data_IF_889950717712
#
_entry.id   IF_889950717712
#
_cell.length_a   1.000
_cell.length_b   1.000
_cell.length_c   1.000
_cell.angle_alpha   90.00
_cell.angle_beta   90.00
_cell.angle_gamma   90.00
#
_symmetry.space_group_name_H-M   'P 1'
#
loop_
_entity.id
_entity.type
_entity.pdbx_description
1 polymer ?
#
# COMPACT_ATOMS: atom_id res chain seq x y z
N UNK A 1 -17.52 -24.17 20.18
CA UNK A 1 -16.25 -24.91 19.47
C UNK A 1 -17.29 -24.39 17.72
N UNK A 2 -16.61 -23.05 17.77
CA UNK A 2 -17.10 -22.19 16.92
C UNK A 2 -15.73 -21.49 15.64
N UNK A 3 -16.01 -22.03 14.74
CA UNK A 3 -14.91 -21.30 13.18
C UNK A 3 -13.50 -20.70 13.71
N UNK A 4 -12.54 -21.64 13.48
CA UNK A 4 -11.57 -21.08 13.28
C UNK A 4 -11.47 -20.89 11.53
N UNK A 5 -12.34 -19.35 11.02
CA UNK A 5 -11.94 -19.05 9.86
C UNK A 5 -10.48 -18.81 9.45
N UNK A 6 -10.49 -19.39 8.01
CA UNK A 6 -9.02 -19.44 6.93
C UNK A 6 -9.02 -17.93 6.55
N UNK A 7 -8.17 -17.51 7.65
CA UNK A 7 -7.66 -16.15 7.50
C UNK A 7 -6.27 -16.49 6.55
N UNK A 8 -6.32 -16.69 5.07
CA UNK A 8 -5.19 -15.98 4.16
C UNK A 8 -5.36 -17.35 3.18
N UNK A 9 -6.78 -16.60 1.73
CA UNK A 9 -6.63 -16.99 0.87
C UNK A 9 -5.30 -16.68 0.61
N UNK A 10 -4.15 -17.40 0.01
CA UNK A 10 -2.72 -17.46 -0.63
C UNK A 10 -3.37 -16.20 -1.91
N UNK A 11 -1.90 -15.04 -2.16
CA UNK A 11 -2.23 -14.03 -3.23
C UNK A 11 -2.67 -14.69 -4.62
N UNK A 12 -1.79 -15.72 -4.93
CA UNK A 12 -2.10 -16.73 -5.83
C UNK A 12 -3.42 -17.33 -6.50
N UNK A 13 -4.13 -17.80 -5.38
CA UNK A 13 -5.64 -18.16 -4.91
C UNK A 13 -6.53 -17.11 -5.39
N UNK A 14 -6.12 -15.57 -4.76
CA UNK A 14 -7.06 -14.60 -5.17
C UNK A 14 -7.28 -13.83 -6.27
N UNK A 15 -5.84 -13.96 -6.96
CA UNK A 15 -5.67 -13.44 -8.84
C UNK A 15 -6.69 -14.85 -9.30
N UNK A 16 -6.31 -15.73 -9.38
CA UNK A 16 -6.99 -17.13 -9.78
C UNK A 16 -8.24 -17.10 -9.76
N UNK A 17 -9.08 -16.67 -8.63
CA UNK A 17 -10.33 -16.24 -8.19
C UNK A 17 -11.53 -14.86 -9.15
N UNK A 18 -10.40 -14.05 -9.11
CA UNK A 18 -10.49 -12.63 -9.89
C UNK A 18 -10.80 -12.47 -10.94
N UNK A 19 -10.09 -12.73 -11.42
CA UNK A 19 -8.88 -12.58 -12.44
C UNK A 19 -10.45 -12.01 -13.88
N UNK A 20 -10.36 -11.01 -14.23
CA UNK A 20 -11.08 -10.37 -15.34
C UNK A 20 -12.77 -9.79 -15.32
N UNK A 21 -12.89 -10.92 -13.62
CA UNK A 21 -14.22 -10.13 -13.45
C UNK A 21 -15.14 -9.62 -11.71
N UNK A 22 -13.50 -9.07 -11.66
CA UNK A 22 -13.65 -7.83 -10.24
C UNK A 22 -14.08 -6.82 -10.51
N UNK A 23 -15.01 -5.93 -10.04
CA UNK A 23 -15.32 -4.91 -9.78
C UNK A 23 -14.94 -4.26 -8.45
N UNK A 24 -14.17 -2.73 -9.12
CA UNK A 24 -13.42 -2.28 -7.78
C UNK A 24 -15.08 -1.90 -6.52
N UNK A 25 -15.02 -2.28 -5.39
CA UNK A 25 -15.87 -1.72 -4.48
C UNK A 25 -15.61 -0.38 -3.56
N UNK A 26 -17.02 -0.06 -3.11
CA UNK A 26 -17.24 1.23 -2.82
C UNK A 26 -16.65 1.32 -1.37
N UNK A 27 -16.45 0.15 -0.85
CA UNK A 27 -15.79 -0.01 0.89
C UNK A 27 -14.61 -0.20 1.00
N UNK A 28 -14.05 0.62 -0.09
CA UNK A 28 -12.10 0.43 0.26
C UNK A 28 -11.65 1.86 0.82
N UNK A 29 -11.06 1.44 2.04
CA UNK A 29 -10.93 2.05 3.00
C UNK A 29 -9.01 1.96 2.89
N UNK A 30 -8.23 2.89 2.90
CA UNK A 30 -7.07 3.35 2.97
C UNK A 30 -6.31 3.25 4.71
N UNK A 31 -6.09 2.83 5.22
CA UNK A 31 -5.41 3.55 6.30
C UNK A 31 -4.10 3.78 6.62
N UNK A 32 -4.17 4.48 7.82
CA UNK A 32 -2.85 5.73 7.91
C UNK A 32 -2.65 5.92 8.94
N UNK A 33 -1.05 6.11 9.48
CA UNK A 33 -1.19 6.55 10.92
C UNK A 33 -1.57 8.10 10.73
N UNK A 34 -1.33 8.82 12.36
CA UNK A 34 -1.80 9.98 12.71
C UNK A 34 -1.10 10.99 12.21
N UNK A 35 -0.72 12.09 11.22
CA UNK A 35 0.07 13.05 11.20
C UNK A 35 1.09 13.28 12.26
N UNK A 36 1.14 13.43 13.25
CA UNK A 36 2.13 13.30 14.32
C UNK A 36 2.83 12.01 14.45
N UNK A 37 2.49 10.83 13.73
CA UNK A 37 3.28 9.52 14.43
C UNK A 37 3.94 8.82 13.33
N UNK A 38 3.07 9.76 11.55
CA UNK A 38 3.71 9.25 10.60
C UNK A 38 5.38 10.07 10.54
N UNK A 39 6.13 8.57 9.88
CA UNK A 39 7.79 9.16 9.19
C UNK A 39 7.34 9.47 8.11
N UNK A 40 8.42 10.52 7.43
CA UNK A 40 8.43 10.63 6.03
C UNK A 40 8.48 9.49 5.23
N UNK A 41 9.13 8.29 5.50
CA UNK A 41 8.69 7.14 4.53
C UNK A 41 7.15 6.23 4.53
N UNK A 42 6.36 6.27 5.49
CA UNK A 42 5.30 6.35 5.82
C UNK A 42 4.34 7.53 5.10
N UNK A 43 4.16 8.75 4.98
CA UNK A 43 3.82 9.40 4.21
C UNK A 43 4.38 8.92 2.64
N UNK A 44 5.57 9.11 2.25
CA UNK A 44 5.55 8.71 0.86
C UNK A 44 4.89 7.77 0.49
N UNK A 45 4.46 6.44 1.38
CA UNK A 45 4.08 4.77 0.98
C UNK A 45 2.33 5.24 0.83
N UNK A 46 2.06 6.28 2.12
CA UNK A 46 0.01 6.33 1.56
C UNK A 46 0.13 7.73 0.51
N UNK A 47 1.01 8.41 -0.06
CA UNK A 47 0.68 9.27 -1.15
C UNK A 47 1.47 8.64 -2.56
N UNK A 48 2.21 7.57 -2.83
CA UNK A 48 2.00 6.13 -3.72
C UNK A 48 0.51 5.41 -4.13
N UNK A 49 0.34 4.80 -2.69
CA UNK A 49 -1.24 4.54 -2.73
C UNK A 49 -2.48 5.53 -2.65
N UNK A 50 -2.63 6.67 -2.74
CA UNK A 50 -3.44 7.94 -3.04
C UNK A 50 -3.43 7.99 -4.34
N UNK A 51 -2.30 8.37 -5.09
CA UNK A 51 -1.78 9.50 -5.95
C UNK A 51 -2.03 8.11 -7.03
N UNK A 52 -1.54 7.08 -7.01
CA UNK A 52 -2.07 5.81 -8.05
C UNK A 52 -3.83 5.50 -7.84
N UNK A 53 -4.57 5.26 -7.01
CA UNK A 53 -5.27 4.56 -6.87
C UNK A 53 -6.10 6.54 -7.86
N UNK A 54 -5.99 7.36 -7.12
CA UNK A 54 -6.78 8.63 -8.02
C UNK A 54 -6.44 8.58 -9.37
N UNK A 55 -5.08 8.59 -10.03
CA UNK A 55 -4.78 8.05 -11.23
C UNK A 55 -5.89 7.10 -12.23
N UNK A 56 -5.78 5.78 -11.45
CA UNK A 56 -6.82 4.48 -11.84
C UNK A 56 -8.33 5.11 -12.04
N UNK A 57 -8.85 6.42 -11.35
CA UNK A 57 -10.51 6.92 -11.35
C UNK A 57 -10.86 5.93 -9.91
N UNK A 58 -9.93 5.15 -9.63
CA UNK A 58 -10.67 4.51 -7.71
C UNK A 58 -11.05 4.95 -7.04
N UNK A 59 -12.60 4.72 -6.26
CA UNK A 59 -12.65 5.48 -5.08
C UNK A 59 -12.19 4.31 -3.93
N UNK A 60 -11.74 5.40 -3.04
CA UNK A 60 -11.29 4.98 -1.88
C UNK A 60 -11.98 6.09 -0.71
N UNK A 61 -11.72 5.45 0.04
CA UNK A 61 -11.77 6.44 2.01
C UNK A 61 -10.72 6.46 2.71
N UNK A 62 -10.04 7.12 3.10
CA UNK A 62 -8.65 7.74 3.97
C UNK A 62 -9.04 7.67 5.32
N UNK A 63 -8.96 6.82 6.03
CA UNK A 63 -8.59 6.84 7.82
C UNK A 63 -7.89 7.22 8.16
N UNK A 64 -7.63 7.64 9.04
CA UNK A 64 -6.53 8.13 9.88
C UNK A 64 -6.72 7.35 10.98
N UNK A 65 -5.77 6.27 12.08
CA UNK A 65 -5.52 5.49 13.30
C UNK A 65 -4.39 5.71 13.72
N UNK A 66 -4.44 5.43 15.48
CA UNK A 66 -3.39 5.70 16.01
C UNK A 66 -2.46 4.59 15.99
N UNK A 67 -2.88 3.53 15.74
CA UNK A 67 -3.00 1.97 16.22
C UNK A 67 -3.05 1.37 14.75
N UNK A 68 -3.10 1.98 13.46
CA UNK A 68 -2.99 1.67 12.04
C UNK A 68 -1.25 0.72 12.13
N UNK A 69 -0.50 0.79 12.66
CA UNK A 69 0.74 -0.37 12.36
C UNK A 69 0.34 -1.53 13.10
N UNK A 70 -0.80 -1.64 14.07
CA UNK A 70 -0.85 -3.13 14.66
C UNK A 70 -1.83 -3.40 13.89
N UNK A 71 -2.55 -2.69 13.22
CA UNK A 71 -3.85 -3.72 12.24
C UNK A 71 -3.25 -4.40 11.03
N UNK A 72 -2.11 -3.87 10.71
CA UNK A 72 -1.50 -4.50 9.42
C UNK A 72 -0.92 -5.69 9.90
N UNK A 73 -1.15 -7.14 9.26
CA UNK A 73 -0.60 -8.40 9.35
C UNK A 73 0.69 -8.44 9.03
N UNK A 74 1.64 -7.02 8.53
CA UNK A 74 3.13 -6.90 8.15
C UNK A 74 3.67 -5.96 9.25
N UNK A 75 2.49 -5.77 9.86
CA UNK A 75 3.29 -4.29 11.27
C UNK A 75 3.27 -3.06 10.25
N UNK A 76 2.77 -2.77 8.95
CA UNK A 76 3.31 -1.71 7.75
C UNK A 76 1.61 -0.77 7.61
N UNK A 77 2.44 0.13 8.05
CA UNK A 77 1.24 1.17 7.98
C UNK A 77 1.69 2.37 6.46
N UNK A 78 1.25 2.61 5.54
CA UNK A 78 -0.14 2.20 5.35
C UNK A 78 -0.70 1.21 4.77
N UNK A 79 -1.97 0.80 4.73
CA UNK A 79 -2.46 -0.58 4.36
C UNK A 79 -3.78 -0.08 3.67
N UNK A 80 -4.16 -0.61 2.29
CA UNK A 80 -5.42 -0.89 1.78
C UNK A 80 -6.49 -1.80 2.26
N UNK A 81 -7.55 -1.59 2.48
CA UNK A 81 -8.67 -3.01 2.83
C UNK A 81 -9.78 -3.20 1.58
N UNK A 82 -9.92 -3.61 1.27
CA UNK A 82 -10.32 -4.50 0.16
C UNK A 82 -11.27 -5.75 -0.12
N UNK A 83 -12.57 -5.53 -0.15
CA UNK A 83 -13.77 -6.78 -0.17
C UNK A 83 -13.19 -7.12 -1.08
N UNK A 84 -13.22 -8.58 -1.07
CA UNK A 84 -13.27 -9.51 -2.82
C UNK A 84 -14.27 -10.94 -1.92
N UNK A 85 -15.67 -10.20 -2.17
CA UNK A 85 -16.57 -11.37 -1.93
C UNK A 85 -17.00 -11.41 -0.81
N UNK A 86 -17.02 -12.66 0.23
CA UNK A 86 -17.17 -12.78 1.73
C UNK A 86 -15.64 -12.22 2.39
N UNK A 87 -14.66 -12.64 1.94
CA UNK A 87 -13.20 -12.31 2.23
C UNK A 87 -12.48 -10.74 2.42
N UNK A 88 -11.92 -10.35 3.41
CA UNK A 88 -11.63 -8.91 3.42
C UNK A 88 -10.20 -9.61 3.21
N UNK A 89 -9.48 -8.62 2.05
CA UNK A 89 -7.86 -8.67 1.43
C UNK A 89 -7.29 -7.32 2.20
N UNK A 90 -6.26 -7.93 2.63
CA UNK A 90 -5.40 -6.36 3.16
C UNK A 90 -4.12 -6.13 2.15
N UNK A 91 -4.15 -5.33 1.37
CA UNK A 91 -2.46 -4.81 0.71
C UNK A 91 -1.98 -3.75 1.19
N UNK A 92 -1.13 -4.52 1.68
CA UNK A 92 0.08 -3.76 2.57
C UNK A 92 1.53 -3.32 1.86
N UNK A 93 1.51 -4.07 0.83
CA UNK A 93 2.71 -3.99 -0.30
C UNK A 93 2.15 -3.21 -1.58
N UNK A 94 2.75 -1.94 -2.04
CA UNK A 94 2.18 -1.47 -3.54
C UNK A 94 2.20 -2.61 -4.20
N UNK A 95 3.31 -3.12 -4.74
CA UNK A 95 3.54 -3.82 -4.98
C UNK A 95 2.43 -5.03 -5.84
N UNK A 96 2.25 -5.39 -4.48
CA UNK A 96 1.23 -6.49 -5.01
C UNK A 96 -0.27 -5.71 -5.12
N UNK A 97 -0.52 -4.82 -5.25
CA UNK A 97 -1.54 -4.01 -5.16
C UNK A 97 -1.72 -3.63 -6.25
N UNK A 98 -0.67 -3.32 -6.99
CA UNK A 98 -0.22 -2.83 -8.64
C UNK A 98 -0.49 -4.19 -9.81
N UNK A 99 0.19 -5.50 -9.44
CA UNK A 99 -0.07 -6.43 -9.66
C UNK A 99 -1.32 -7.18 -9.70
N UNK A 100 -1.76 -6.82 -8.47
CA UNK A 100 -3.32 -7.43 -8.39
C UNK A 100 -3.88 -6.46 -9.09
N UNK A 101 -3.92 -4.56 -9.36
CA UNK A 101 -4.71 -3.62 -10.13
C UNK A 101 -4.58 -4.56 -12.07
N UNK A 102 -3.52 -4.88 -12.17
CA UNK A 102 -3.41 -5.08 -13.72
C UNK A 102 -3.74 -6.54 -14.14
N UNK A 103 -3.82 -7.42 -13.32
CA UNK A 103 -4.10 -8.71 -13.39
C UNK A 103 -6.25 -8.42 -13.70
N UNK A 104 -6.49 -7.56 -12.97
CA UNK A 104 -8.00 -6.92 -13.27
C UNK A 104 -8.25 -6.00 -14.52
N UNK A 105 -7.14 -5.46 -14.82
CA UNK A 105 -7.45 -4.69 -15.87
C UNK A 105 -8.02 -3.13 -15.44
N UNK A 106 -7.58 -2.81 -14.26
CA UNK A 106 -8.12 -2.07 -13.43
C UNK A 106 -6.73 -0.93 -13.28
N UNK A 107 -5.42 -1.88 -13.95
CA UNK A 107 -4.50 -0.70 -13.53
C UNK A 107 -4.29 0.24 -14.67
N UNK A 108 -3.05 1.03 -14.70
CA UNK A 108 -2.57 1.98 -15.43
C UNK A 108 -2.13 1.49 -16.96
N UNK A 109 -2.46 1.44 -18.37
CA UNK A 109 -2.02 1.09 -19.54
C UNK A 109 -0.56 1.65 -19.25
N UNK A 110 0.34 1.30 -19.22
CA UNK A 110 1.59 1.69 -19.63
C UNK A 110 1.72 1.69 -20.90
N UNK A 111 1.09 2.77 -21.58
CA UNK A 111 1.61 2.98 -23.26
C UNK A 111 2.78 3.33 -23.69
N UNK A 112 3.63 3.14 -22.34
CA UNK A 112 5.03 4.12 -22.75
C UNK A 112 6.38 3.26 -23.25
N UNK A 113 7.13 3.92 -23.70
CA UNK A 113 8.40 3.52 -24.69
C UNK A 113 9.17 2.26 -23.70
N UNK A 114 9.39 1.37 -24.05
CA UNK A 114 10.64 0.19 -22.88
C UNK A 114 11.59 0.72 -22.64
N UNK A 115 12.38 2.23 -22.74
CA UNK A 115 13.72 2.55 -22.28
C UNK A 115 12.77 3.31 -20.94
N UNK A 116 12.11 3.88 -21.06
CA UNK A 116 11.23 4.75 -19.86
C UNK A 116 10.71 3.93 -18.63
N UNK A 117 10.38 2.62 -19.02
CA UNK A 117 9.79 1.81 -18.01
C UNK A 117 11.28 1.42 -17.64
N UNK A 118 12.69 1.22 -17.99
CA UNK A 118 13.76 0.48 -17.40
C UNK A 118 14.02 2.02 -16.71
N UNK A 119 14.49 2.96 -16.95
CA UNK A 119 14.30 4.90 -16.11
C UNK A 119 13.80 4.85 -15.13
N UNK A 120 12.46 4.19 -14.77
CA UNK A 120 11.49 4.64 -13.77
C UNK A 120 11.58 3.19 -12.71
N UNK A 121 12.14 2.34 -13.32
CA UNK A 121 12.52 0.61 -12.24
C UNK A 121 13.66 1.09 -11.91
N UNK A 122 14.61 1.36 -12.45
CA UNK A 122 16.34 2.36 -11.63
C UNK A 122 15.88 3.48 -10.88
N UNK A 123 15.00 4.21 -10.60
CA UNK A 123 14.38 5.38 -10.14
C UNK A 123 14.06 4.88 -8.62
N UNK A 124 12.92 4.03 -8.93
CA UNK A 124 12.24 3.34 -7.32
C UNK A 124 13.29 2.75 -6.78
N UNK A 125 14.51 1.39 -7.86
CA UNK A 125 15.22 0.99 -6.77
C UNK A 125 16.41 1.73 -6.12
N UNK A 126 16.23 3.24 -6.48
CA UNK A 126 17.44 4.19 -6.06
C UNK A 126 16.65 4.72 -4.37
N UNK A 127 15.55 5.02 -4.67
CA UNK A 127 14.62 5.17 -3.74
C UNK A 127 14.82 4.11 -2.73
N UNK A 128 14.16 3.48 -2.75
CA UNK A 128 14.13 2.12 -2.26
C UNK A 128 15.46 1.45 -1.53
N UNK A 129 16.50 1.30 -2.29
CA UNK A 129 17.69 0.73 -1.45
C UNK A 129 18.69 1.81 -1.07
N UNK A 130 18.25 3.34 -1.26
CA UNK A 130 19.51 4.14 -1.31
C UNK A 130 18.65 5.17 0.22
N UNK A 131 17.54 6.12 -0.49
CA UNK A 131 16.91 7.21 -0.11
C UNK A 131 16.09 7.10 0.92
N UNK A 132 15.12 5.88 0.86
CA UNK A 132 14.25 4.92 2.23
C UNK A 132 15.53 4.93 3.51
N UNK A 133 16.36 4.00 3.25
CA UNK A 133 17.48 3.66 4.69
C UNK A 133 17.68 5.09 5.02
N UNK A 134 18.49 5.86 4.18
CA UNK A 134 19.22 6.71 5.04
C UNK A 134 18.56 7.96 5.24
N UNK A 135 16.73 7.91 5.13
CA UNK A 135 15.84 8.88 5.93
C UNK A 135 15.85 8.60 7.06
N UNK A 136 15.34 7.40 6.70
CA UNK A 136 14.97 6.43 8.54
C UNK A 136 16.12 6.73 9.38
N UNK A 137 17.68 6.38 8.89
CA UNK A 137 18.77 6.52 9.65
C UNK A 137 18.98 8.08 10.33
N UNK A 138 18.59 8.80 9.22
CA UNK A 138 18.65 10.32 10.14
C UNK A 138 17.47 10.43 11.21
N UNK A 139 16.51 10.05 10.86
CA UNK A 139 15.41 10.55 11.96
C UNK A 139 15.45 9.59 13.08
N UNK A 140 16.15 8.62 12.91
CA UNK A 140 16.63 8.13 14.60
C UNK A 140 17.54 8.88 14.92
N UNK A 141 18.72 9.08 14.53
CA UNK A 141 19.98 10.05 15.18
C UNK A 141 19.41 11.58 15.13
N UNK A 142 18.89 12.01 14.58
CA UNK A 142 18.26 13.66 15.24
C UNK A 142 17.37 13.41 15.95
N UNK A 143 17.79 14.15 17.32
CA UNK A 143 17.08 14.28 18.36
C UNK A 143 15.64 14.87 18.37
N UNK A 144 15.99 16.20 17.46
CA UNK A 144 14.66 16.80 16.77
C UNK A 144 13.57 16.30 16.07
N UNK A 145 13.91 15.45 15.66
CA UNK A 145 12.92 14.60 14.91
C UNK A 145 12.22 13.54 15.75
N UNK A 146 12.95 12.89 16.60
CA UNK A 146 12.51 11.57 17.83
C UNK A 146 11.06 12.23 18.26
N UNK A 147 11.52 13.45 18.83
CA UNK A 147 10.95 14.28 19.34
C UNK A 147 9.55 14.79 18.90
N UNK A 148 9.71 15.04 17.80
CA UNK A 148 8.36 15.35 17.00
C UNK A 148 7.16 14.28 16.42
N UNK A 149 8.26 13.08 16.34
CA UNK A 149 7.28 11.73 15.69
C UNK A 149 7.11 10.39 16.63
N UNK A 150 7.78 10.37 17.91
CA UNK A 150 7.92 8.86 18.16
C UNK A 150 7.49 9.49 20.14
N UNK A 151 7.48 10.35 20.37
CA UNK A 151 7.22 10.85 21.56
C UNK A 151 5.56 11.22 21.82
#
# INVERSE_FOLDING_TARGET
MAAGQSFSASFSELLATTRGHFAWPSDVILYCLSKGRELLPDKIRRLCFQTYLQLCELPFETKTAHNADAMSPNGLAPFLTVRIGPHLTIFSDFEKLVLFLDAQHLGLEYGGEPTLKADNEAFISLITTRVVPAEVYQTWICPKNVNQVII
#
